data_IF_903592801541
#
_entry.id   IF_903592801541
#
_cell.length_a   1.000
_cell.length_b   1.000
_cell.length_c   1.000
_cell.angle_alpha   90.00
_cell.angle_beta   90.00
_cell.angle_gamma   90.00
#
_symmetry.space_group_name_H-M   'P 1'
#
loop_
_entity.id
_entity.type
_entity.pdbx_description
1 polymer ?
#
# COMPACT_ATOMS: atom_id res chain seq x y z
N UNK A 1 28.22 -12.33 1.04
CA UNK A 1 27.23 -10.84 1.45
C UNK A 1 27.55 -9.93 2.05
N UNK A 2 28.10 -8.85 2.08
CA UNK A 2 28.45 -7.18 3.48
C UNK A 2 27.16 -6.37 3.21
N UNK A 3 26.62 -6.11 4.34
CA UNK A 3 25.70 -5.29 4.93
C UNK A 3 25.97 -4.24 4.70
N UNK A 4 25.43 -2.87 4.29
CA UNK A 4 26.06 -1.58 4.80
C UNK A 4 24.86 -1.25 5.48
N UNK A 5 24.97 -0.11 6.49
CA UNK A 5 24.21 -0.04 6.79
C UNK A 5 23.50 1.52 7.39
N UNK A 6 22.70 2.20 7.18
CA UNK A 6 22.62 3.87 7.02
C UNK A 6 21.44 4.10 7.78
N UNK A 7 21.41 5.19 8.99
CA UNK A 7 19.77 5.85 9.15
C UNK A 7 19.23 6.89 8.92
N UNK A 8 19.54 6.86 7.04
CA UNK A 8 18.87 7.69 6.20
C UNK A 8 18.73 7.24 5.12
N UNK A 9 17.76 7.74 4.04
CA UNK A 9 18.20 7.18 2.58
C UNK A 9 18.86 8.50 1.86
N UNK A 10 19.92 7.90 1.87
CA UNK A 10 20.81 8.66 1.12
C UNK A 10 20.25 9.50 -0.10
N UNK A 11 20.70 10.42 -0.55
CA UNK A 11 20.17 11.61 -1.47
C UNK A 11 21.20 11.15 -2.60
N UNK A 12 20.98 10.18 -3.25
CA UNK A 12 21.91 9.51 -4.48
C UNK A 12 21.43 9.03 -5.98
N UNK A 13 21.85 9.84 -6.81
CA UNK A 13 20.97 9.31 -8.54
C UNK A 13 21.69 7.78 -8.52
N UNK A 14 22.89 7.63 -8.41
CA UNK A 14 23.72 6.32 -8.70
C UNK A 14 22.86 5.11 -7.66
N UNK A 15 22.64 5.08 -6.63
CA UNK A 15 22.16 4.40 -5.66
C UNK A 15 20.30 4.48 -5.84
N UNK A 16 19.90 5.50 -6.55
CA UNK A 16 18.70 5.47 -6.69
C UNK A 16 18.45 4.42 -7.72
N UNK A 17 19.36 4.91 -8.81
CA UNK A 17 18.91 3.86 -10.17
C UNK A 17 19.54 2.03 -10.04
N UNK A 18 20.43 1.78 -9.10
CA UNK A 18 20.76 0.19 -9.05
C UNK A 18 19.59 -0.24 -8.28
N UNK A 19 18.81 0.75 -6.96
CA UNK A 19 18.02 0.32 -6.46
C UNK A 19 17.13 -0.19 -7.06
N UNK A 20 16.23 0.81 -7.97
CA UNK A 20 14.77 0.41 -8.76
C UNK A 20 15.62 -0.63 -10.14
N UNK A 21 16.79 -0.90 -10.31
CA UNK A 21 17.05 -2.20 -11.42
C UNK A 21 17.17 -3.33 -10.36
N UNK A 22 17.21 -3.43 -8.99
CA UNK A 22 17.02 -4.59 -8.45
C UNK A 22 15.72 -4.52 -8.32
N UNK A 23 14.74 -3.75 -7.93
CA UNK A 23 13.29 -3.73 -7.88
C UNK A 23 12.55 -4.43 -9.12
N UNK A 24 12.97 -3.96 -10.64
CA UNK A 24 12.44 -4.54 -11.72
C UNK A 24 13.20 -5.82 -12.04
N UNK A 25 13.84 -6.53 -11.24
CA UNK A 25 14.75 -8.13 -11.07
C UNK A 25 13.77 -9.23 -10.47
N UNK A 26 12.98 -8.03 -9.38
CA UNK A 26 11.81 -8.73 -8.31
C UNK A 26 10.31 -10.02 -8.94
N UNK A 27 10.88 -10.82 -8.64
CA UNK A 27 9.27 -11.87 -8.78
C UNK A 27 7.90 -11.45 -9.17
N UNK A 28 7.69 -9.93 -8.64
CA UNK A 28 6.57 -9.01 -8.47
C UNK A 28 7.39 -7.73 -8.28
N UNK A 29 7.60 -7.06 -9.21
CA UNK A 29 7.71 -5.50 -8.94
C UNK A 29 6.98 -4.89 -8.47
N UNK A 30 7.00 -3.82 -7.49
CA UNK A 30 6.05 -2.73 -6.80
C UNK A 30 6.41 -1.58 -7.06
N UNK A 31 5.41 -0.16 -7.30
CA UNK A 31 5.91 0.65 -6.86
C UNK A 31 6.86 1.29 -5.34
N UNK A 32 6.08 0.40 -4.74
CA UNK A 32 5.98 0.44 -3.22
C UNK A 32 7.46 0.27 -2.88
N UNK A 33 8.40 -0.63 -3.82
CA UNK A 33 9.60 -0.94 -3.17
C UNK A 33 10.72 0.05 -3.70
N UNK A 34 10.42 0.56 -4.47
CA UNK A 34 11.56 1.72 -5.65
C UNK A 34 11.83 3.03 -3.83
N UNK A 35 12.68 3.68 -4.82
CA UNK A 35 13.62 4.45 -4.13
C UNK A 35 13.19 5.51 -3.44
N UNK A 36 12.35 6.19 -4.66
CA UNK A 36 11.73 6.96 -4.65
C UNK A 36 10.20 7.42 -3.34
N UNK A 37 9.84 5.73 -3.16
CA UNK A 37 8.88 5.57 -2.06
C UNK A 37 9.22 5.87 -0.70
N UNK A 38 10.38 5.01 -0.73
CA UNK A 38 11.42 4.82 0.72
C UNK A 38 11.86 6.80 1.20
N UNK A 39 12.26 7.02 0.10
CA UNK A 39 12.59 8.83 0.10
C UNK A 39 11.04 9.65 0.33
N UNK A 40 10.14 9.89 0.28
CA UNK A 40 9.22 10.19 -0.10
C UNK A 40 8.46 10.07 1.52
N UNK A 41 8.30 8.64 2.38
CA UNK A 41 8.43 8.10 3.51
C UNK A 41 9.32 8.72 4.43
N UNK A 42 10.43 8.65 4.05
CA UNK A 42 11.35 9.13 4.91
C UNK A 42 11.39 9.99 5.36
N UNK A 43 11.10 11.49 4.54
CA UNK A 43 11.00 12.91 4.56
C UNK A 43 9.60 13.14 5.18
N UNK A 44 8.44 12.83 4.78
CA UNK A 44 7.42 12.90 5.33
C UNK A 44 7.38 12.98 7.06
N UNK A 45 8.17 11.61 7.24
CA UNK A 45 7.94 11.07 8.81
C UNK A 45 9.27 11.43 9.43
N UNK A 46 9.91 12.32 9.00
CA UNK A 46 11.05 12.23 9.78
C UNK A 46 11.27 12.47 11.55
N UNK A 47 10.17 13.23 11.72
CA UNK A 47 9.87 13.54 13.38
C UNK A 47 9.50 12.08 13.99
N UNK A 48 9.15 11.04 13.10
CA UNK A 48 8.05 10.32 13.74
C UNK A 48 9.05 9.05 13.90
N UNK A 49 9.57 8.68 12.32
CA UNK A 49 10.66 7.16 12.44
C UNK A 49 11.99 7.58 12.52
N UNK A 50 13.35 6.56 12.49
CA UNK A 50 14.14 6.75 12.31
C UNK A 50 14.79 5.65 10.99
N UNK A 51 14.85 5.81 10.12
CA UNK A 51 15.37 4.65 8.98
C UNK A 51 16.55 3.87 9.25
N UNK A 52 16.15 2.86 8.73
CA UNK A 52 17.08 1.55 8.85
C UNK A 52 17.55 1.13 7.95
N UNK A 53 18.34 1.94 6.93
CA UNK A 53 18.83 1.15 5.91
C UNK A 53 19.53 0.23 5.18
N UNK A 54 19.53 -1.19 4.96
CA UNK A 54 20.53 -1.90 4.49
C UNK A 54 20.59 -2.24 3.03
N UNK A 55 22.25 -2.01 2.63
CA UNK A 55 22.30 -2.06 1.28
C UNK A 55 23.31 -3.69 1.62
N UNK A 56 23.30 -4.58 0.85
CA UNK A 56 23.75 -5.76 0.67
C UNK A 56 24.47 -6.03 -0.84
N UNK A 57 25.78 -5.77 -0.34
CA UNK A 57 26.98 -6.18 -1.54
C UNK A 57 27.46 -7.59 -1.91
N UNK A 58 27.81 -8.00 -2.94
CA UNK A 58 28.71 -8.56 -3.61
C UNK A 58 29.29 -8.45 -4.40
N UNK A 59 30.73 -8.46 -4.30
CA UNK A 59 31.59 -8.13 -5.13
C UNK A 59 31.88 -6.56 -5.62
N UNK A 60 31.03 -5.99 -4.78
CA UNK A 60 31.25 -4.37 -4.96
C UNK A 60 29.63 -4.37 -5.68
N UNK A 61 28.90 -5.18 -6.16
CA UNK A 61 27.69 -4.30 -6.57
C UNK A 61 27.09 -4.59 -5.74
N UNK A 62 25.83 -3.75 -5.76
CA UNK A 62 24.81 -3.69 -5.15
C UNK A 62 23.60 -4.60 -5.38
N UNK A 63 23.17 -5.88 -4.94
CA UNK A 63 22.26 -7.30 -4.39
C UNK A 63 21.28 -6.90 -3.99
N UNK A 64 21.05 -6.30 -2.81
CA UNK A 64 19.72 -5.90 -2.09
C UNK A 64 19.75 -5.17 -1.38
N UNK A 65 18.40 -4.39 -1.04
CA UNK A 65 18.14 -3.12 -0.42
C UNK A 65 16.93 -4.05 1.01
N UNK A 66 17.01 -3.74 1.53
CA UNK A 66 16.16 -3.71 2.56
C UNK A 66 15.85 -2.74 3.43
N UNK A 67 14.67 -1.62 3.46
CA UNK A 67 14.37 -0.26 4.07
C UNK A 67 13.31 -0.90 5.32
N UNK A 68 13.81 -0.42 6.56
CA UNK A 68 13.30 -0.26 7.66
C UNK A 68 13.13 0.74 8.36
N UNK A 69 12.10 0.70 9.53
CA UNK A 69 12.69 2.07 10.77
C UNK A 69 12.43 1.67 11.76
N UNK A 70 12.95 2.06 12.54
CA UNK A 70 12.19 1.98 13.76
C UNK A 70 11.75 3.39 14.60
N UNK A 71 10.64 3.02 15.56
CA UNK A 71 9.96 3.93 16.31
C UNK A 71 10.69 4.21 17.70
N UNK A 72 10.68 5.74 17.37
CA UNK A 72 11.14 6.45 18.20
C UNK A 72 11.19 6.00 20.12
N UNK A 73 9.73 5.39 19.99
CA UNK A 73 9.62 5.20 21.39
C UNK A 73 9.68 3.81 21.86
N UNK A 74 9.19 2.45 21.07
CA UNK A 74 8.75 1.52 21.22
C UNK A 74 9.76 0.58 20.85
N UNK A 75 11.17 0.26 20.52
CA UNK A 75 12.13 0.00 20.21
C UNK A 75 11.65 -1.27 18.97
N UNK A 76 10.63 -1.11 18.37
CA UNK A 76 9.88 -1.79 17.03
C UNK A 76 11.07 -1.59 15.70
N UNK A 77 11.09 -2.41 14.97
CA UNK A 77 11.64 -2.68 13.74
C UNK A 77 10.67 -2.86 13.19
N UNK A 78 10.60 -2.14 11.90
CA UNK A 78 9.38 -2.81 10.81
C UNK A 78 9.74 -2.10 9.50
N UNK A 79 8.91 -2.31 8.65
CA UNK A 79 8.84 -2.00 7.27
C UNK A 79 8.48 -0.69 7.30
N UNK A 80 10.00 0.39 6.13
CA UNK A 80 9.90 1.53 6.40
C UNK A 80 8.44 2.33 5.70
N UNK A 81 7.99 1.47 4.76
CA UNK A 81 6.95 1.36 3.61
C UNK A 81 5.62 1.06 4.57
N UNK A 82 6.04 0.61 5.27
CA UNK A 82 4.69 -0.31 6.39
C UNK A 82 3.42 -0.16 6.77
N UNK A 83 3.28 1.58 6.69
CA UNK A 83 2.02 2.29 7.05
C UNK A 83 1.60 2.99 5.82
N UNK A 84 2.15 2.96 4.33
CA UNK A 84 2.19 3.95 3.73
C UNK A 84 1.56 2.99 2.61
N UNK A 85 2.24 1.51 2.14
CA UNK A 85 2.37 0.65 0.93
C UNK A 85 1.37 0.00 1.49
N UNK A 86 0.93 -0.82 0.08
CA UNK A 86 -0.07 -1.57 0.21
C UNK A 86 0.69 -3.12 0.22
N UNK A 87 1.94 -3.01 -0.26
CA UNK A 87 2.67 -3.99 -0.36
C UNK A 87 4.03 -3.82 -0.07
N UNK A 88 4.96 -4.30 0.93
CA UNK A 88 6.03 -4.41 1.51
C UNK A 88 7.22 -5.59 1.70
N UNK A 89 8.52 -5.84 0.93
CA UNK A 89 9.31 -7.20 0.88
C UNK A 89 10.68 -6.06 0.78
N UNK A 90 11.78 -7.21 0.99
CA UNK A 90 13.00 -7.27 0.66
C UNK A 90 13.06 -6.89 -0.65
N UNK A 91 14.10 -6.12 -0.99
CA UNK A 91 14.44 -6.24 -2.77
C UNK A 91 16.04 -6.82 -3.30
N UNK A 92 15.92 -8.26 -3.55
CA UNK A 92 16.90 -8.33 -4.46
C UNK A 92 16.18 -9.75 -5.47
N UNK A 93 17.06 -9.89 -6.22
CA UNK A 93 16.49 -11.76 -7.18
C UNK A 93 16.38 -12.38 -6.19
N UNK A 94 15.32 -13.51 -6.65
CA UNK A 94 14.60 -14.03 -5.84
C UNK A 94 16.14 -15.31 -5.18
N UNK A 95 16.40 -15.66 -5.95
CA UNK A 95 18.03 -16.52 -5.58
C UNK A 95 18.42 -16.15 -4.74
N UNK A 96 18.81 -14.91 -4.26
CA UNK A 96 19.37 -14.24 -2.99
C UNK A 96 18.94 -13.77 -1.83
N UNK A 97 17.68 -14.01 -1.97
CA UNK A 97 16.37 -14.04 -1.04
C UNK A 97 16.53 -14.32 0.52
N UNK A 98 16.79 -16.00 -0.10
CA UNK A 98 17.30 -16.33 1.65
C UNK A 98 18.65 -15.79 2.16
N UNK A 99 19.61 -16.06 1.72
CA UNK A 99 20.41 -15.11 2.31
C UNK A 99 20.37 -13.62 2.60
N UNK A 100 19.85 -12.73 1.80
CA UNK A 100 19.63 -11.72 2.14
C UNK A 100 18.61 -11.72 3.68
N UNK A 101 17.47 -12.58 3.71
CA UNK A 101 17.07 -12.43 4.65
C UNK A 101 17.94 -12.84 5.94
N UNK A 102 18.86 -13.78 5.47
CA UNK A 102 19.47 -15.11 7.17
C UNK A 102 20.52 -13.29 7.41
N UNK A 103 21.00 -12.97 6.61
CA UNK A 103 21.88 -12.07 6.63
C UNK A 103 21.53 -10.57 7.29
N UNK A 104 20.77 -10.17 7.15
CA UNK A 104 19.66 -9.17 7.66
C UNK A 104 19.53 -9.56 8.99
N UNK A 105 18.64 -10.41 9.11
CA UNK A 105 17.88 -11.48 10.71
C UNK A 105 19.45 -11.15 11.88
N UNK A 106 20.39 -11.71 11.53
CA UNK A 106 22.21 -12.03 11.99
C UNK A 106 22.49 -10.57 12.18
N UNK A 107 22.46 -9.31 11.61
CA UNK A 107 22.61 -7.87 11.64
C UNK A 107 21.78 -7.69 12.62
N UNK A 108 20.53 -7.89 12.68
CA UNK A 108 19.42 -7.06 13.46
C UNK A 108 19.23 -7.66 14.86
N UNK A 109 20.12 -8.64 15.30
CA UNK A 109 20.78 -9.27 16.41
C UNK A 109 21.59 -9.00 16.83
N UNK A 110 22.79 -8.63 16.41
CA UNK A 110 23.73 -7.71 16.33
C UNK A 110 23.76 -6.45 16.70
N UNK A 111 22.68 -5.77 16.16
CA UNK A 111 21.72 -4.49 16.88
C UNK A 111 21.57 -4.31 17.96
N UNK A 112 21.26 -5.77 18.50
CA UNK A 112 20.27 -5.80 19.60
C UNK A 112 18.83 -5.02 19.59
N UNK A 113 18.09 -5.50 18.18
CA UNK A 113 17.07 -4.85 18.00
C UNK A 113 15.96 -6.55 18.29
N UNK A 114 15.15 -5.78 19.35
CA UNK A 114 14.18 -7.04 20.39
C UNK A 114 12.81 -7.95 19.02
N UNK A 115 12.70 -6.97 17.99
CA UNK A 115 11.41 -7.32 17.62
C UNK A 115 11.70 -6.67 16.15
N UNK A 116 10.98 -7.43 15.03
CA UNK A 116 11.14 -7.27 13.74
C UNK A 116 9.47 -7.57 13.43
N UNK A 117 8.05 -6.35 12.56
CA UNK A 117 7.27 -6.36 12.10
C UNK A 117 7.49 -6.27 10.56
N UNK A 118 7.14 -7.48 9.98
CA UNK A 118 6.96 -7.45 8.01
C UNK A 118 5.16 -7.44 7.83
N UNK A 119 5.19 -6.35 7.82
CA UNK A 119 3.65 -5.61 7.38
C UNK A 119 3.04 -5.51 6.15
N UNK A 120 2.18 -6.32 5.28
CA UNK A 120 2.10 -6.82 4.07
C UNK A 120 3.28 -7.13 3.33
N UNK A 121 3.62 -8.20 3.82
CA UNK A 121 4.61 -8.89 2.94
C UNK A 121 3.51 -9.86 2.17
N UNK A 122 3.63 -10.02 0.99
CA UNK A 122 3.21 -10.67 -0.66
C UNK A 122 3.73 -12.05 -0.06
N UNK A 123 2.43 -13.26 0.53
CA UNK A 123 2.38 -14.36 0.69
C UNK A 123 3.12 -15.13 -0.25
N UNK A 124 2.94 -14.73 -1.30
CA UNK A 124 3.62 -15.72 -2.69
C UNK A 124 5.64 -15.00 -2.61
N UNK A 125 5.72 -14.05 -2.09
CA UNK A 125 7.13 -13.61 -2.28
C UNK A 125 8.55 -15.39 -2.08
N UNK A 126 9.35 -13.99 -2.46
CA UNK A 126 10.35 -15.00 -1.89
C UNK A 126 10.80 -14.47 -0.62
N UNK A 127 10.42 -13.40 0.01
CA UNK A 127 10.53 -13.82 1.38
C UNK A 127 10.30 -14.59 2.08
N UNK A 128 8.61 -14.30 2.00
CA UNK A 128 7.91 -15.00 2.49
C UNK A 128 8.17 -16.38 2.20
N UNK A 129 8.54 -17.14 1.97
CA UNK A 129 9.48 -18.28 1.76
C UNK A 129 10.59 -18.32 1.83
N UNK A 130 11.50 -17.64 2.72
CA UNK A 130 12.50 -17.65 2.87
C UNK A 130 12.65 -17.02 4.28
N UNK A 131 11.79 -17.10 5.41
CA UNK A 131 10.78 -17.25 6.29
C UNK A 131 9.73 -18.49 6.91
N UNK A 132 10.52 -19.33 5.73
CA UNK A 132 9.24 -20.90 5.69
C UNK A 132 10.10 -21.32 6.98
N UNK A 133 9.69 -22.60 7.31
CA UNK A 133 10.04 -23.71 8.09
C UNK A 133 11.25 -24.28 8.58
N UNK A 134 11.73 -24.07 7.67
CA UNK A 134 13.57 -24.23 7.14
C UNK A 134 14.15 -22.97 7.16
N UNK A 135 13.67 -21.82 8.05
CA UNK A 135 14.60 -21.04 8.09
C UNK A 135 15.45 -20.88 9.70
N UNK A 136 16.52 -20.31 9.12
CA UNK A 136 17.17 -19.63 10.62
C UNK A 136 16.99 -18.27 11.29
N UNK A 137 16.14 -18.52 12.41
CA UNK A 137 15.18 -17.20 12.66
C UNK A 137 16.16 -16.66 13.36
N UNK A 138 17.67 -17.14 13.34
CA UNK A 138 18.54 -16.17 14.50
C UNK A 138 18.18 -15.77 15.62
N UNK A 139 17.51 -17.04 16.38
CA UNK A 139 17.14 -17.22 18.07
C UNK A 139 15.89 -15.79 17.87
N UNK A 140 15.18 -15.46 16.98
CA UNK A 140 13.75 -14.67 16.82
C UNK A 140 12.87 -16.13 16.83
N UNK A 141 11.48 -16.14 17.08
CA UNK A 141 10.47 -16.52 17.26
C UNK A 141 9.38 -16.09 16.18
N UNK A 142 9.09 -16.92 15.31
CA UNK A 142 8.39 -16.32 13.92
C UNK A 142 6.59 -16.34 14.67
N UNK A 143 5.94 -15.61 14.29
CA UNK A 143 4.46 -15.63 13.91
C UNK A 143 4.13 -14.57 12.84
N UNK A 144 3.40 -15.81 12.04
CA UNK A 144 3.12 -15.22 10.81
C UNK A 144 1.30 -15.49 10.78
N UNK A 145 0.50 -14.61 10.56
CA UNK A 145 -1.15 -14.80 9.70
C UNK A 145 -1.00 -13.72 8.58
N UNK A 146 -2.64 -13.99 8.12
CA UNK A 146 -2.76 -13.50 7.47
C UNK A 146 -3.35 -12.18 7.23
N UNK A 147 -3.10 -11.38 6.26
CA UNK A 147 -3.26 -9.99 6.75
C UNK A 147 -4.26 -9.28 5.73
N UNK A 148 -4.27 -9.29 4.30
CA UNK A 148 -5.34 -8.61 3.43
C UNK A 148 -5.31 -9.36 2.37
N UNK A 149 -6.24 -9.42 1.66
CA UNK A 149 -6.46 -9.97 0.21
C UNK A 149 -6.68 -8.87 -0.66
N UNK A 150 -6.40 -8.73 -1.61
CA UNK A 150 -5.84 -7.24 -2.22
C UNK A 150 -6.77 -7.91 -4.06
N UNK A 151 -8.05 -7.77 -4.50
CA UNK A 151 -8.01 -7.81 -5.18
C UNK A 151 -7.43 -7.34 -6.51
N UNK A 152 -7.44 -7.74 -7.78
CA UNK A 152 -6.47 -8.13 -9.17
C UNK A 152 -7.70 -8.58 -9.90
N UNK A 153 -7.49 -7.35 -11.02
CA UNK A 153 -8.03 -7.54 -12.81
C UNK A 153 -7.22 -8.03 -13.21
N UNK A 154 -6.66 -9.10 -13.95
CA UNK A 154 -5.87 -9.74 -15.00
C UNK A 154 -6.34 -9.17 -16.17
N UNK A 155 -5.11 -8.58 -17.06
CA UNK A 155 -5.35 -8.42 -18.34
C UNK A 155 -4.35 -8.73 -19.33
N UNK A 156 -4.10 -10.32 -19.10
CA UNK A 156 -3.54 -10.76 -20.02
C UNK A 156 -3.92 -11.49 -21.08
N UNK A 157 -3.34 -11.21 -22.15
CA UNK A 157 -4.31 -11.47 -23.99
C UNK A 157 -5.42 -10.90 -23.95
N UNK A 158 -5.86 -10.98 -25.11
CA UNK A 158 -6.80 -10.57 -26.35
C UNK A 158 -8.36 -10.78 -25.07
N UNK A 159 -8.59 -12.01 -24.82
CA UNK A 159 -10.16 -12.65 -24.97
C UNK A 159 -10.41 -12.19 -23.70
N UNK A 160 -9.28 -12.04 -22.28
CA UNK A 160 -9.27 -11.85 -21.30
C UNK A 160 -9.69 -10.41 -20.83
N UNK A 161 -8.76 -9.26 -21.56
CA UNK A 161 -9.31 -7.92 -22.41
C UNK A 161 -10.99 -7.12 -22.26
N UNK A 162 -11.23 -8.48 -23.78
CA UNK A 162 -12.63 -8.35 -23.91
C UNK A 162 -13.64 -8.67 -23.43
N UNK A 163 -13.12 -9.90 -21.91
CA UNK A 163 -14.19 -10.42 -21.20
C UNK A 163 -14.36 -9.40 -20.02
N UNK A 164 -13.01 -8.92 -19.41
CA UNK A 164 -12.80 -7.60 -18.38
C UNK A 164 -13.63 -6.36 -19.21
N UNK A 165 -13.69 -5.96 -20.16
CA UNK A 165 -14.22 -5.33 -20.74
C UNK A 165 -15.89 -4.90 -21.12
N UNK A 166 -16.12 -5.87 -21.59
CA UNK A 166 -17.68 -6.42 -21.59
C UNK A 166 -18.30 -6.39 -19.99
N UNK A 167 -17.82 -7.03 -19.20
CA UNK A 167 -18.02 -6.81 -17.42
C UNK A 167 -18.18 -5.46 -16.87
N UNK A 168 -17.49 -4.51 -17.20
CA UNK A 168 -17.11 -3.31 -16.97
C UNK A 168 -18.50 -1.87 -17.49
N UNK A 169 -18.61 -2.71 -18.88
CA UNK A 169 -19.31 -1.60 -19.65
C UNK A 169 -20.51 -1.99 -19.57
N UNK A 170 -21.56 -3.35 -18.72
CA UNK A 170 -22.89 -3.40 -18.38
C UNK A 170 -23.39 -2.77 -17.29
N UNK A 171 -22.00 -2.26 -16.44
CA UNK A 171 -22.39 -2.24 -15.04
C UNK A 171 -23.71 -1.05 -14.94
N UNK A 172 -24.38 -1.02 -14.03
CA UNK A 172 -25.38 -0.21 -13.70
C UNK A 172 -25.16 1.20 -13.72
N UNK A 173 -23.98 1.00 -13.08
CA UNK A 173 -23.50 2.92 -12.26
C UNK A 173 -23.46 3.66 -14.04
N UNK A 174 -22.83 2.89 -14.80
CA UNK A 174 -22.78 3.91 -15.99
C UNK A 174 -23.96 4.57 -16.53
N UNK A 175 -25.18 3.76 -16.23
CA UNK A 175 -26.74 4.83 -16.39
C UNK A 175 -26.28 6.24 -15.69
N UNK A 176 -26.23 6.21 -14.16
CA UNK A 176 -26.15 7.29 -13.67
C UNK A 176 -25.53 8.57 -14.18
N UNK A 177 -24.37 8.13 -14.63
CA UNK A 177 -23.27 8.88 -15.43
C UNK A 177 -23.82 9.44 -16.09
N UNK A 178 -24.78 8.45 -17.62
CA UNK A 178 -25.50 8.90 -18.51
C UNK A 178 -26.17 9.85 -18.62
N UNK A 179 -27.16 9.84 -17.29
CA UNK A 179 -28.30 10.62 -17.47
C UNK A 179 -27.86 12.09 -16.65
N UNK A 180 -26.33 12.08 -15.92
CA UNK A 180 -26.08 13.44 -15.96
C UNK A 180 -24.69 13.75 -17.04
N UNK A 181 -24.85 13.15 -18.18
CA UNK A 181 -24.09 13.59 -19.25
C UNK A 181 -25.04 14.34 -20.08
N UNK A 182 -25.88 13.71 -19.89
CA UNK A 182 -27.29 14.39 -20.49
C UNK A 182 -27.51 15.97 -20.42
N UNK A 183 -27.05 15.83 -19.28
CA UNK A 183 -27.40 18.10 -18.60
C UNK A 183 -25.87 18.60 -18.35
N UNK A 184 -24.83 17.90 -17.92
CA UNK A 184 -23.63 18.41 -17.87
C UNK A 184 -22.57 17.57 -18.46
N UNK A 185 -21.64 18.28 -19.02
CA UNK A 185 -20.42 18.02 -19.77
C UNK A 185 -19.64 16.58 -18.92
N UNK A 186 -19.44 15.70 -19.11
CA UNK A 186 -18.76 15.07 -18.12
C UNK A 186 -17.46 13.80 -18.20
N UNK A 187 -16.34 14.35 -18.56
CA UNK A 187 -14.89 14.05 -18.52
C UNK A 187 -13.67 13.62 -17.41
N UNK A 188 -12.90 12.70 -17.84
CA UNK A 188 -11.72 12.13 -17.29
C UNK A 188 -10.97 13.11 -17.58
N UNK A 189 -9.96 13.32 -16.54
CA UNK A 189 -8.71 14.26 -17.08
C UNK A 189 -7.86 13.36 -15.90
N UNK A 190 -6.59 13.11 -16.37
CA UNK A 190 -5.41 12.63 -16.59
C UNK A 190 -4.33 13.67 -15.70
N UNK A 191 -4.03 13.94 -14.31
CA UNK A 191 -2.94 14.69 -13.99
C UNK A 191 -1.93 13.86 -13.85
N UNK A 192 -0.64 13.61 -14.93
CA UNK A 192 0.63 13.44 -14.96
C UNK A 192 1.50 13.80 -14.38
N UNK A 193 1.49 15.09 -14.20
CA UNK A 193 2.83 15.86 -13.60
C UNK A 193 2.48 16.36 -12.51
N UNK A 194 3.61 16.68 -12.35
CA UNK A 194 3.47 17.53 -10.47
C UNK A 194 2.99 19.39 -10.47
N UNK A 195 3.09 20.16 -11.50
CA UNK A 195 2.28 21.09 -11.32
C UNK A 195 1.01 20.64 -11.32
N UNK A 196 0.61 20.23 -12.09
CA UNK A 196 -1.10 19.48 -12.37
C UNK A 196 -1.60 19.01 -10.90
N UNK A 197 -0.91 18.15 -10.29
CA UNK A 197 -1.53 17.44 -9.18
C UNK A 197 -1.40 17.84 -8.44
N UNK A 198 -0.21 19.06 -7.58
CA UNK A 198 -0.43 19.92 -6.70
C UNK A 198 -1.33 20.31 -6.05
N UNK A 199 -1.93 21.43 -7.07
CA UNK A 199 -3.22 22.41 -7.01
C UNK A 199 -4.51 21.40 -6.80
N UNK A 200 -4.33 20.08 -7.14
CA UNK A 200 -5.38 19.08 -6.84
C UNK A 200 -5.83 18.15 -5.65
N UNK A 201 -4.53 17.87 -4.57
CA UNK A 201 -4.70 17.36 -3.66
C UNK A 201 -5.21 17.68 -2.56
N UNK A 202 -5.41 19.36 -1.99
CA UNK A 202 -5.69 19.79 -1.30
C UNK A 202 -7.59 19.37 -1.16
N UNK A 203 -8.55 19.04 -2.90
CA UNK A 203 -9.35 19.28 -3.25
C UNK A 203 -9.82 17.78 -3.12
N UNK A 204 -8.99 17.00 -3.21
CA UNK A 204 -8.99 15.18 -3.40
C UNK A 204 -8.66 14.79 -1.60
N UNK A 205 -8.11 15.69 -1.15
CA UNK A 205 -7.57 15.47 0.81
C UNK A 205 -9.58 15.22 1.46
N UNK A 206 -9.69 16.70 1.17
CA UNK A 206 -11.04 16.70 1.90
C UNK A 206 -12.24 16.15 0.88
N UNK A 207 -12.50 15.75 0.14
CA UNK A 207 -13.30 15.17 -0.37
C UNK A 207 -13.32 13.09 0.41
N UNK A 208 -11.71 13.34 0.04
CA UNK A 208 -11.68 11.70 1.34
C UNK A 208 -12.14 11.93 2.84
N UNK A 209 -11.68 12.73 3.42
CA UNK A 209 -11.85 12.77 4.55
C UNK A 209 -13.82 12.64 4.99
N UNK A 210 -14.23 13.90 4.36
CA UNK A 210 -15.53 13.94 3.85
C UNK A 210 -16.38 12.91 3.63
N UNK A 211 -16.25 11.95 2.72
CA UNK A 211 -16.70 10.83 2.45
C UNK A 211 -16.20 9.82 3.55
N UNK A 212 -15.26 9.70 4.47
CA UNK A 212 -14.71 8.83 5.58
C UNK A 212 -15.79 9.02 6.78
N UNK A 213 -15.62 10.17 6.82
CA UNK A 213 -16.78 10.99 8.22
C UNK A 213 -18.21 10.90 8.17
N UNK A 214 -18.76 10.62 6.68
CA UNK A 214 -20.07 10.50 6.37
C UNK A 214 -20.51 8.97 6.96
N UNK A 215 -19.46 8.26 6.93
CA UNK A 215 -19.67 6.42 7.09
C UNK A 215 -19.44 6.52 8.34
N UNK A 216 -19.17 7.55 9.41
CA UNK A 216 -18.12 7.14 10.89
C UNK A 216 -16.94 6.42 11.05
N UNK A 217 -16.41 7.11 9.69
CA UNK A 217 -14.82 6.35 10.39
C UNK A 217 -13.61 7.46 10.16
N UNK A 218 -12.87 7.26 10.21
CA UNK A 218 -11.66 8.58 10.38
C UNK A 218 -10.63 8.11 9.17
N UNK A 219 -10.93 8.66 7.92
CA UNK A 219 -9.76 8.77 7.00
C UNK A 219 -8.50 9.01 7.42
N UNK A 220 -7.47 8.18 6.65
CA UNK A 220 -6.12 8.14 6.83
C UNK A 220 -5.43 9.80 6.27
N UNK A 221 -6.21 10.18 5.98
CA UNK A 221 -5.52 11.58 5.45
C UNK A 221 -6.08 12.72 6.26
N UNK A 222 -6.53 12.45 7.47
CA UNK A 222 -6.67 13.40 8.90
C UNK A 222 -4.91 13.28 9.56
N UNK A 223 -4.71 12.22 8.54
CA UNK A 223 -3.12 12.92 9.43
C UNK A 223 -2.10 13.84 8.20
N UNK A 224 -1.77 14.86 8.47
CA UNK A 224 -0.89 15.89 7.88
C UNK A 224 0.46 15.02 7.17
N UNK A 225 1.04 13.88 7.90
CA UNK A 225 2.09 13.55 7.56
C UNK A 225 1.45 12.27 6.27
N UNK A 226 0.54 12.11 6.66
CA UNK A 226 -0.07 11.01 4.98
C UNK A 226 -0.20 12.18 3.93
N UNK A 227 -0.43 13.37 3.95
CA UNK A 227 -1.20 14.11 2.93
C UNK A 227 0.69 14.08 2.28
N UNK A 228 1.33 14.73 3.26
CA UNK A 228 2.92 15.14 3.15
C UNK A 228 3.41 13.74 1.80
N UNK A 229 3.28 12.44 2.42
CA UNK A 229 3.83 11.26 1.55
C UNK A 229 2.98 11.15 0.16
N UNK A 230 1.51 11.41 -0.19
CA UNK A 230 0.83 11.84 -0.93
C UNK A 230 1.93 12.72 -2.11
N UNK A 231 2.23 14.23 -1.60
CA UNK A 231 2.67 14.95 -2.23
C UNK A 231 3.88 14.78 -2.62
N UNK A 232 4.69 14.26 -2.07
CA UNK A 232 6.50 13.78 -2.37
C UNK A 232 6.21 12.25 -3.17
N UNK A 233 5.60 11.87 -3.19
CA UNK A 233 5.32 11.11 -4.38
C UNK A 233 5.12 10.96 -5.25
N UNK A 234 3.87 12.37 -5.53
CA UNK A 234 3.48 12.82 -6.86
C UNK A 234 5.07 13.59 -7.40
N UNK A 235 5.78 14.40 -6.75
CA UNK A 235 6.91 14.72 -6.83
C UNK A 235 8.00 14.21 -7.48
N UNK A 236 8.02 13.37 -7.13
CA UNK A 236 9.11 11.77 -6.90
C UNK A 236 8.41 11.05 -8.15
N UNK A 237 7.15 10.49 -8.21
CA UNK A 237 7.11 9.82 -9.36
C UNK A 237 6.65 9.68 -10.48
N UNK A 238 6.19 11.21 -10.73
CA UNK A 238 5.65 11.95 -12.38
C UNK A 238 7.16 11.80 -13.14
N UNK A 239 7.74 12.42 -11.92
CA UNK A 239 9.48 12.13 -12.79
C UNK A 239 9.47 11.10 -13.84
N UNK A 240 9.05 9.89 -13.26
CA UNK A 240 9.41 8.57 -14.44
C UNK A 240 7.88 8.32 -14.88
N UNK A 241 7.00 9.28 -14.71
CA UNK A 241 5.92 8.22 -15.57
C UNK A 241 4.77 7.46 -14.41
N UNK A 242 5.58 7.34 -13.58
CA UNK A 242 4.73 6.42 -12.16
C UNK A 242 3.62 6.51 -11.78
N UNK A 243 3.17 7.74 -11.67
CA UNK A 243 2.06 8.57 -10.99
C UNK A 243 0.91 9.04 -11.89
N UNK A 244 -0.13 8.81 -11.46
CA UNK A 244 -1.31 9.47 -12.17
C UNK A 244 -2.48 9.99 -10.85
N UNK A 245 -2.64 11.41 -11.08
CA UNK A 245 -3.76 11.39 -10.11
C UNK A 245 -5.49 12.27 -11.30
N UNK A 246 -6.26 10.43 -11.71
CA UNK A 246 -6.93 10.73 -12.62
C UNK A 246 -8.70 11.43 -11.92
N UNK A 247 -8.88 12.43 -12.84
CA UNK A 247 -10.00 13.30 -12.18
C UNK A 247 -11.60 12.99 -12.67
N UNK A 248 -12.52 12.59 -12.61
CA UNK A 248 -13.77 12.48 -13.29
C UNK A 248 -14.63 14.33 -12.99
N UNK A 249 -15.15 14.90 -14.27
CA UNK A 249 -15.71 16.31 -13.37
C UNK A 249 -16.76 16.06 -14.55
N UNK A 250 -17.77 17.30 -13.90
CA UNK A 250 -18.88 17.24 -14.32
C UNK A 250 -18.49 18.88 -14.74
N UNK A 251 -18.80 19.50 -15.83
CA UNK A 251 -17.95 20.56 -16.26
C UNK A 251 -16.53 21.41 -15.86
N UNK A 252 -16.33 22.21 -14.84
CA UNK A 252 -14.94 22.42 -14.38
C UNK A 252 -15.05 21.51 -12.96
N UNK A 253 -16.50 21.28 -12.39
CA UNK A 253 -16.45 20.44 -10.99
C UNK A 253 -15.84 18.86 -11.22
N UNK A 254 -14.22 18.91 -10.57
CA UNK A 254 -14.22 17.01 -10.50
C UNK A 254 -15.24 16.85 -9.02
N UNK A 255 -15.33 15.88 -9.20
CA UNK A 255 -16.64 14.85 -8.45
C UNK A 255 -16.08 13.64 -7.98
N UNK A 256 -15.14 12.89 -9.01
CA UNK A 256 -14.11 11.65 -8.04
C UNK A 256 -12.81 11.98 -8.46
N UNK A 257 -11.84 11.11 -7.93
CA UNK A 257 -10.32 11.09 -7.98
C UNK A 257 -10.49 9.85 -7.98
N UNK A 258 -9.22 9.24 -8.64
CA UNK A 258 -7.84 8.01 -8.71
C UNK A 258 -6.70 8.34 -8.08
N UNK A 259 -5.99 8.21 -7.24
CA UNK A 259 -4.75 8.60 -7.30
C UNK A 259 -4.21 6.62 -7.25
N UNK A 260 -3.52 7.09 -8.31
CA UNK A 260 -2.51 5.26 -9.06
C UNK A 260 -1.41 5.91 -9.61
N UNK A 261 -0.71 4.13 -9.73
CA UNK A 261 0.44 4.22 -10.12
C UNK A 261 0.34 2.86 -11.02
N UNK A 262 1.69 3.73 -12.56
CA UNK A 262 1.71 2.52 -12.84
C UNK A 262 3.11 2.26 -13.29
N UNK A 263 3.70 0.97 -12.87
CA UNK A 263 4.77 0.46 -12.30
C UNK A 263 4.89 -0.48 -12.66
N UNK A 264 5.98 -1.13 -14.05
CA UNK A 264 6.51 -2.58 -14.25
C UNK A 264 5.17 -3.14 -14.94
N UNK A 265 4.49 -2.54 -16.00
CA UNK A 265 3.38 -2.66 -16.60
C UNK A 265 1.96 -3.05 -15.34
N UNK A 266 2.11 -2.62 -14.07
CA UNK A 266 1.11 -3.43 -13.10
C UNK A 266 0.09 -1.50 -12.95
N UNK A 267 -1.28 -1.47 -12.56
CA UNK A 267 -1.92 -0.24 -12.70
C UNK A 267 -1.95 -0.50 -11.14
N UNK A 268 -1.38 0.18 -10.16
CA UNK A 268 -2.28 0.05 -9.10
C UNK A 268 -3.23 1.36 -8.50
N UNK A 269 -4.49 0.93 -8.13
CA UNK A 269 -5.52 1.60 -7.82
C UNK A 269 -5.20 2.28 -6.30
N UNK A 270 -4.53 2.76 -5.60
CA UNK A 270 -4.02 2.94 -4.65
C UNK A 270 -5.10 3.85 -3.59
N UNK A 271 -5.60 5.14 -4.33
CA UNK A 271 -6.99 5.45 -3.04
C UNK A 271 -7.59 6.31 -4.37
N UNK A 272 -9.41 5.69 -3.84
CA UNK A 272 -10.21 5.88 -4.92
C UNK A 272 -11.27 7.17 -3.88
N UNK A 273 -11.67 8.51 -4.24
CA UNK A 273 -12.40 9.35 -3.53
C UNK A 273 -13.44 9.96 -4.97
N UNK A 274 -14.26 10.23 -4.00
CA UNK A 274 -15.65 11.41 -4.50
C UNK A 274 -16.17 12.47 -3.51
N UNK A 275 -16.47 13.71 -4.07
CA UNK A 275 -17.16 14.44 -3.09
C UNK A 275 -18.73 13.62 -3.54
N UNK A 276 -19.16 13.52 -1.87
CA UNK A 276 -20.35 12.97 -1.39
C UNK A 276 -21.77 14.10 -1.88
N UNK A 277 -21.71 15.51 -2.33
CA UNK A 277 -22.49 15.89 -3.01
C UNK A 277 -22.98 15.26 -4.45
N UNK A 278 -22.15 14.35 -4.99
CA UNK A 278 -22.40 13.34 -5.98
C UNK A 278 -22.76 12.22 -5.72
N UNK A 279 -22.96 11.43 -4.76
CA UNK A 279 -23.22 10.12 -4.54
C UNK A 279 -23.92 9.69 -4.96
N UNK A 280 -25.05 10.19 -5.71
CA UNK A 280 -26.95 9.73 -6.11
C UNK A 280 -26.04 8.93 -7.46
N UNK A 281 -24.85 9.68 -8.20
CA UNK A 281 -24.41 9.82 -9.59
C UNK A 281 -23.51 8.10 -9.63
N UNK A 282 -22.71 7.90 -7.93
CA UNK A 282 -21.68 7.03 -8.29
C UNK A 282 -20.19 7.20 -8.75
N UNK A 283 -19.85 8.55 -8.71
CA UNK A 283 -18.44 8.77 -9.38
C UNK A 283 -17.67 8.21 -9.31
N UNK A 284 -17.33 7.51 -7.85
CA UNK A 284 -16.19 7.00 -7.69
C UNK A 284 -16.10 5.74 -8.25
N UNK A 285 -17.18 4.83 -8.56
CA UNK A 285 -17.12 3.97 -8.61
C UNK A 285 -16.79 3.96 -10.60
N UNK A 286 -17.58 4.72 -11.18
CA UNK A 286 -17.72 5.23 -12.51
C UNK A 286 -16.83 5.46 -12.81
N UNK A 287 -15.89 6.08 -12.05
CA UNK A 287 -14.15 6.86 -12.34
C UNK A 287 -13.36 5.19 -12.49
N UNK A 288 -13.51 4.58 -11.34
CA UNK A 288 -12.83 2.94 -11.51
C UNK A 288 -13.10 2.46 -12.85
N UNK A 289 -15.01 2.24 -13.12
CA UNK A 289 -15.13 1.50 -14.40
C UNK A 289 -14.50 1.90 -15.85
N UNK A 290 -14.31 3.04 -16.16
CA UNK A 290 -13.81 3.70 -16.56
C UNK A 290 -12.30 3.21 -17.03
N UNK A 291 -11.43 3.56 -16.10
CA UNK A 291 -9.93 3.35 -15.67
C UNK A 291 -9.69 1.89 -15.97
N UNK A 292 -10.63 0.91 -15.75
CA UNK A 292 -9.95 -0.38 -16.05
C UNK A 292 -10.46 -0.60 -17.87
N UNK A 293 -11.64 0.55 -17.68
CA UNK A 293 -11.82 0.07 -19.27
C UNK A 293 -10.43 0.74 -20.62
N UNK A 294 -10.10 1.66 -20.09
CA UNK A 294 -8.56 1.99 -20.64
C UNK A 294 -7.38 1.33 -20.35
N UNK A 295 -7.77 1.00 -19.44
CA UNK A 295 -6.11 -0.31 -19.00
C UNK A 295 -6.64 -1.79 -19.55
N UNK A 296 -7.62 -1.82 -20.28
CA UNK A 296 -7.76 -3.05 -21.43
C UNK A 296 -7.61 -2.51 -22.73
N UNK A 297 -7.63 -1.31 -23.08
CA UNK A 297 -6.96 -0.46 -24.23
C UNK A 297 -5.19 -1.03 -24.28
N UNK A 298 -5.04 -0.56 -22.81
CA UNK A 298 -3.02 -0.53 -22.84
C UNK A 298 -2.37 -1.61 -23.13
N UNK A 299 -1.76 -1.55 -23.89
CA UNK A 299 -0.93 -2.72 -24.24
C UNK A 299 0.26 -2.67 -22.88
N UNK A 300 0.47 -1.91 -22.31
CA UNK A 300 1.46 -1.21 -20.86
C UNK A 300 0.78 -2.09 -19.77
N UNK A 301 -0.56 -2.45 -19.75
CA UNK A 301 -0.96 -2.77 -17.80
C UNK A 301 -1.10 -4.39 -18.47
N UNK A 302 -0.56 -5.29 -17.99
CA UNK A 302 -1.11 -6.87 -17.51
C UNK A 302 -1.85 -7.19 -16.60
N UNK A 303 -1.92 -6.26 -15.50
CA UNK A 303 -3.42 -6.38 -14.65
C UNK A 303 -3.23 -5.07 -14.02
N UNK A 304 -4.96 -4.80 -13.48
CA UNK A 304 -5.33 -3.65 -12.05
C UNK A 304 -5.24 -4.45 -10.91
N UNK A 305 -4.76 -3.64 -10.00
CA UNK A 305 -4.30 -3.85 -8.44
C UNK A 305 -5.53 -2.76 -8.02
N UNK A 306 -6.27 -3.21 -7.17
CA UNK A 306 -7.34 -2.57 -7.13
C UNK A 306 -7.09 -2.23 -5.12
N UNK A 307 -5.83 -2.73 -4.95
CA UNK A 307 -5.04 -2.01 -3.58
C UNK A 307 -6.15 -2.67 -2.28
N UNK A 308 -5.77 -2.56 -0.84
CA UNK A 308 -6.07 -3.20 0.22
C UNK A 308 -7.54 -2.67 0.24
N UNK A 309 -8.38 -3.29 0.95
CA UNK A 309 -9.60 -3.36 1.13
C UNK A 309 -10.54 -4.33 1.06
N UNK A 310 -11.69 -4.48 1.32
CA UNK A 310 -12.82 -5.30 1.60
C UNK A 310 -14.23 -5.36 1.37
N UNK A 311 -14.00 -3.74 0.37
CA UNK A 311 -14.85 -3.16 -0.66
C UNK A 311 -15.91 -4.31 -2.00
N UNK A 312 -17.27 -4.62 -1.51
CA UNK A 312 -17.58 -5.48 -2.28
C UNK A 312 -17.89 -5.38 -3.54
N UNK A 313 -17.58 -3.88 -4.37
CA UNK A 313 -17.20 -4.19 -5.46
C UNK A 313 -15.63 -4.33 -5.86
N UNK A 314 -14.90 -4.87 -5.27
CA UNK A 314 -13.49 -5.18 -5.96
C UNK A 314 -13.60 -6.78 -5.99
N UNK A 315 -14.26 -7.18 -5.13
CA UNK A 315 -14.71 -8.53 -5.02
C UNK A 315 -15.48 -8.74 -6.64
N UNK A 316 -16.57 -8.07 -7.26
CA UNK A 316 -16.79 -7.97 -8.27
C UNK A 316 -16.25 -7.86 -9.24
N UNK A 317 -15.27 -6.90 -9.29
CA UNK A 317 -14.28 -6.82 -10.33
C UNK A 317 -13.45 -7.57 -10.35
N UNK A 318 -12.54 -8.48 -9.57
CA UNK A 318 -11.62 -9.10 -9.56
C UNK A 318 -11.85 -10.57 -10.28
N UNK A 319 -11.13 -10.51 -11.24
CA UNK A 319 -10.57 -12.22 -11.60
C UNK A 319 -9.26 -12.77 -10.85
N UNK A 320 -8.52 -12.39 -10.11
CA UNK A 320 -7.84 -13.00 -9.17
C UNK A 320 -7.89 -11.89 -7.56
N UNK A 321 -6.84 -13.06 -7.09
CA UNK A 321 -6.41 -12.05 -5.62
C UNK A 321 -5.23 -12.45 -5.11
N UNK A 322 -4.45 -11.36 -4.71
CA UNK A 322 -2.93 -11.68 -3.98
C UNK A 322 -3.13 -11.39 -2.48
N UNK A 323 -2.13 -12.15 -1.46
CA UNK A 323 -2.71 -12.61 0.02
C UNK A 323 -1.55 -11.67 0.48
N UNK A 324 -1.66 -11.34 1.20
CA UNK A 324 -0.80 -10.95 2.31
C UNK A 324 -0.51 -11.49 3.78
N UNK A 325 0.33 -11.21 4.36
CA UNK A 325 1.54 -11.88 5.43
C UNK A 325 1.17 -10.86 6.55
N UNK A 326 1.20 -10.53 7.78
CA UNK A 326 1.29 -10.04 9.15
C UNK A 326 2.77 -10.86 9.46
N UNK A 327 3.85 -10.97 9.34
CA UNK A 327 4.77 -11.59 10.03
C UNK A 327 5.69 -10.83 11.05
N UNK A 328 5.65 -11.18 12.54
CA UNK A 328 6.06 -11.05 13.46
C UNK A 328 7.55 -11.61 14.24
N UNK A 329 8.55 -11.16 14.29
CA UNK A 329 9.81 -12.13 14.82
C UNK A 329 10.06 -11.10 15.84
N UNK A 330 10.29 -11.92 17.24
CA UNK A 330 10.57 -11.35 18.14
C UNK A 330 11.29 -12.23 19.29
N UNK A 331 12.74 -12.06 19.94
CA UNK A 331 13.67 -12.60 20.84
C UNK A 331 13.24 -13.23 21.75
N UNK A 332 11.83 -12.66 22.48
CA UNK A 332 11.13 -12.82 23.93
C UNK A 332 10.28 -13.65 23.29
N UNK A 333 10.00 -14.94 23.69
CA UNK A 333 9.27 -15.99 23.94
C UNK A 333 7.95 -15.38 24.36
N UNK A 334 7.72 -14.59 25.41
CA UNK A 334 6.79 -14.12 25.82
C UNK A 334 6.11 -12.69 24.97
N UNK A 335 7.07 -11.84 24.24
CA UNK A 335 6.31 -10.72 23.07
C UNK A 335 6.15 -11.84 22.16
N UNK A 336 6.21 -13.18 21.55
CA UNK A 336 5.85 -13.94 20.77
C UNK A 336 4.59 -14.41 21.26
N UNK A 337 4.26 -14.89 22.79
CA UNK A 337 3.06 -15.31 23.03
C UNK A 337 2.39 -14.17 23.63
N UNK A 338 2.36 -13.02 23.49
CA UNK A 338 1.31 -11.88 23.52
C UNK A 338 0.88 -11.65 22.17
N UNK A 339 1.91 -11.26 21.31
CA UNK A 339 1.37 -11.11 19.57
C UNK A 339 0.27 -12.39 19.08
N UNK A 340 0.74 -13.57 19.49
CA UNK A 340 -0.53 -14.69 19.12
C UNK A 340 -1.80 -14.98 19.97
N UNK A 341 -1.55 -14.59 20.99
CA UNK A 341 -2.61 -14.62 21.71
C UNK A 341 -3.08 -13.36 21.59
N UNK A 342 -2.84 -12.26 21.27
CA UNK A 342 -3.55 -10.74 20.91
C UNK A 342 -4.43 -11.28 19.33
N UNK A 343 -3.76 -12.05 18.86
CA UNK A 343 -4.24 -12.41 17.32
C UNK A 343 -5.85 -13.23 17.59
N UNK A 344 -5.35 -14.49 18.11
CA UNK A 344 -6.27 -15.42 18.66
C UNK A 344 -7.54 -14.96 19.32
N UNK A 345 -7.35 -14.32 20.33
CA UNK A 345 -8.33 -13.53 21.07
C UNK A 345 -9.15 -12.56 19.95
N UNK A 346 -8.50 -11.54 18.88
CA UNK A 346 -8.93 -10.95 18.09
C UNK A 346 -10.03 -11.76 16.90
N UNK A 347 -9.55 -12.69 16.38
CA UNK A 347 -9.89 -14.18 15.65
C UNK A 347 -11.40 -14.20 16.54
N UNK A 348 -11.65 -14.74 17.62
CA UNK A 348 -12.37 -15.21 18.49
C UNK A 348 -13.48 -14.07 18.46
N UNK A 349 -13.32 -13.11 18.73
CA UNK A 349 -14.11 -11.82 18.85
C UNK A 349 -15.00 -11.69 17.37
N UNK A 350 -14.14 -12.04 16.40
CA UNK A 350 -15.02 -11.86 15.03
C UNK A 350 -15.58 -12.91 14.97
N UNK A 351 -15.37 -13.83 15.33
CA UNK A 351 -15.90 -15.53 15.25
C UNK A 351 -17.55 -15.04 15.94
N UNK A 352 -17.38 -14.55 16.94
CA UNK A 352 -19.08 -14.33 17.89
C UNK A 352 -19.14 -13.01 17.79
N UNK A 353 -20.85 -12.84 16.75
CA UNK A 353 -21.29 -12.07 16.75
C UNK A 353 -21.71 -10.71 18.02
N UNK A 354 -21.90 -11.83 18.92
CA UNK A 354 -22.16 -11.18 20.34
C UNK A 354 -21.21 -10.70 21.12
N UNK A 355 -19.90 -11.58 21.03
CA UNK A 355 -18.51 -10.97 21.55
C UNK A 355 -18.29 -9.93 20.34
N UNK A 356 -18.62 -9.69 19.39
CA UNK A 356 -18.38 -8.20 18.68
C UNK A 356 -19.12 -7.17 19.00
N UNK A 357 -20.14 -7.79 18.84
CA UNK A 357 -21.25 -6.51 19.77
C UNK A 357 -20.55 -6.07 20.86
N UNK A 358 -20.76 -6.68 21.81
CA UNK A 358 -20.51 -6.23 22.99
C UNK A 358 -18.94 -5.45 22.85
N UNK A 359 -17.62 -5.76 22.74
CA UNK A 359 -16.57 -5.22 22.37
C UNK A 359 -16.70 -4.25 21.68
N UNK A 360 -17.08 -3.56 20.56
CA UNK A 360 -17.71 -2.22 20.14
C UNK A 360 -18.52 -1.40 21.11
N UNK A 361 -19.41 -1.83 21.74
CA UNK A 361 -20.58 -1.09 22.96
C UNK A 361 -19.30 -0.78 23.94
N UNK A 362 -18.34 -1.43 24.21
CA UNK A 362 -17.47 -1.01 25.32
C UNK A 362 -16.11 0.37 24.78
N UNK A 363 -15.86 -0.41 23.71
CA UNK A 363 -14.78 0.71 22.95
C UNK A 363 -15.21 2.36 22.34
N UNK A 364 -16.59 2.04 22.31
CA UNK A 364 -17.32 3.35 21.85
C UNK A 364 -17.72 4.23 22.71
N UNK A 365 -17.78 3.53 23.95
CA UNK A 365 -18.05 4.15 25.69
C UNK A 365 -17.33 5.68 25.34
N UNK A 366 -17.83 7.20 25.40
CA UNK A 366 -16.70 8.19 25.82
C UNK A 366 -15.97 7.95 27.00
N UNK A 367 -14.72 7.74 27.55
CA UNK A 367 -13.94 7.63 28.66
C UNK A 367 -14.74 9.10 29.40
N UNK A 368 -15.92 8.83 30.19
CA UNK A 368 -16.03 10.07 31.22
C UNK A 368 -14.97 9.70 32.52
N UNK A 369 -13.91 10.43 32.39
CA UNK A 369 -12.93 10.48 33.43
C UNK A 369 -12.39 11.85 33.49
N UNK A 370 -12.50 12.64 33.73
CA UNK A 370 -12.16 14.09 34.57
C UNK A 370 -10.97 15.54 33.70
N UNK A 371 -11.86 16.02 33.24
CA UNK A 371 -11.05 16.97 32.94
C UNK A 371 -11.58 18.24 34.08
N UNK A 372 -10.28 17.89 35.63
CA UNK A 372 -10.02 18.75 36.48
C UNK A 372 -8.85 19.12 36.50
N UNK A 373 -8.46 20.62 36.36
CA UNK A 373 -6.94 21.36 36.59
C UNK A 373 -6.35 21.39 35.84
#
# INVERSE_FOLDING_TARGET
MRLALYREIPDDDALAHQWNELVGEMECPEVFYTYEWALAVTRAYRDSISPLLMLAYEQGSLVGVVALATDKGRRETFFLAGTTADYCDFVSSPELRQQLVNSVLAELRTQGLPKLVLANLPADSATARALGPSADFQGYNLFSQPAFQCAQILLQGKEQRESVRRSVQHKRERRYLKALASRIPVAVDHLTSWDQIVPALPAFSRAHVARFSAIGRTSNLDNPQRVEVLSELAKLLTRHGWMTLSQLRAGEQPMAWQYAFQFARHSTFYQTTFDISFREYSPGFSLILRLIEEACDSSETDFVDLGLGREDYKKRLATSTRETLDVTLARSKLTYLKVAARYHAAAAIKASPRLEHHVRRVLRRPSNGNAQV
#
